data_IF_095179474753
#
_entry.id   IF_095179474753
#
_cell.length_a   1.000
_cell.length_b   1.000
_cell.length_c   1.000
_cell.angle_alpha   90.00
_cell.angle_beta   90.00
_cell.angle_gamma   90.00
#
_symmetry.space_group_name_H-M   'P 1'
#
loop_
_entity.id
_entity.type
_entity.pdbx_description
1 polymer ?
#
# COMPACT_ATOMS: atom_id res chain seq x y z
N UNK A 1 -38.58 25.50 21.55
CA UNK A 1 -38.07 24.44 21.19
C UNK A 1 -36.71 24.29 20.70
N UNK A 2 -35.72 23.71 21.63
CA UNK A 2 -34.31 24.03 21.48
C UNK A 2 -33.76 22.55 21.12
N UNK A 3 -33.14 22.47 20.01
CA UNK A 3 -32.59 21.40 18.93
C UNK A 3 -31.72 21.08 19.52
N UNK A 4 -31.43 19.80 19.85
CA UNK A 4 -30.50 18.52 20.30
C UNK A 4 -29.62 18.75 19.46
N UNK A 5 -28.31 19.26 19.71
CA UNK A 5 -26.97 18.79 19.04
C UNK A 5 -27.12 17.35 19.01
N UNK A 6 -27.40 16.55 17.63
CA UNK A 6 -26.65 15.37 17.12
C UNK A 6 -25.20 15.06 17.86
N UNK A 7 -25.12 14.30 18.27
CA UNK A 7 -23.64 13.89 19.10
C UNK A 7 -23.09 12.84 18.39
N UNK A 8 -22.38 13.26 17.84
CA UNK A 8 -21.02 13.23 16.16
C UNK A 8 -20.83 11.61 17.42
N UNK A 9 -21.17 10.37 16.51
CA UNK A 9 -20.48 9.06 17.32
C UNK A 9 -19.38 9.35 16.61
N UNK A 10 -17.92 9.32 18.10
CA UNK A 10 -16.69 8.83 17.49
C UNK A 10 -16.26 7.82 16.28
N UNK A 11 -15.20 8.62 15.37
CA UNK A 11 -15.39 7.75 14.05
C UNK A 11 -14.59 6.37 14.16
N UNK A 12 -15.14 5.37 14.32
CA UNK A 12 -14.73 4.06 14.20
C UNK A 12 -13.12 3.52 13.83
N UNK A 13 -12.49 3.65 14.61
CA UNK A 13 -11.05 3.14 14.72
C UNK A 13 -10.64 2.34 13.55
N UNK A 14 -9.61 2.61 12.33
CA UNK A 14 -9.69 1.71 11.72
C UNK A 14 -8.08 0.63 11.65
N UNK A 15 -8.76 -0.94 10.58
CA UNK A 15 -8.08 -2.13 10.68
C UNK A 15 -7.31 -2.13 9.24
N UNK A 16 -5.59 -2.57 9.73
CA UNK A 16 -5.16 -2.68 8.79
C UNK A 16 -4.80 -4.33 8.63
N UNK A 17 -5.31 -5.63 7.49
CA UNK A 17 -5.00 -6.35 7.45
C UNK A 17 -4.63 -7.56 6.21
N UNK A 18 -4.75 -8.42 6.15
CA UNK A 18 -4.47 -8.92 4.20
C UNK A 18 -5.79 -10.34 4.56
N UNK A 19 -6.32 -10.19 3.55
CA UNK A 19 -7.48 -10.72 3.39
C UNK A 19 -6.23 -12.59 3.23
N UNK A 20 -7.49 -13.01 4.00
CA UNK A 20 -6.85 -15.10 4.16
C UNK A 20 -6.56 -15.48 3.13
N UNK A 21 -7.00 -15.50 1.82
CA UNK A 21 -6.92 -15.61 0.65
C UNK A 21 -5.58 -14.89 -0.49
N UNK A 22 -5.05 -14.25 0.61
CA UNK A 22 -3.59 -14.20 -0.09
C UNK A 22 -2.55 -14.21 0.77
N UNK A 23 -3.46 -14.36 2.36
CA UNK A 23 -2.24 -15.18 3.23
C UNK A 23 -1.84 -16.65 3.11
N UNK A 24 -2.50 -17.36 2.60
CA UNK A 24 -2.94 -18.81 2.23
C UNK A 24 -2.41 -19.41 0.99
N UNK A 25 -1.94 -17.70 0.38
CA UNK A 25 -1.41 -18.14 -1.47
C UNK A 25 0.17 -18.36 -1.16
N UNK A 26 1.10 -19.46 -1.89
CA UNK A 26 2.61 -19.73 -1.61
C UNK A 26 2.99 -18.51 -2.20
N UNK A 27 2.96 -17.40 -2.58
CA UNK A 27 3.74 -16.22 -2.96
C UNK A 27 3.63 -15.08 -1.55
N UNK A 28 3.07 -15.56 -0.44
CA UNK A 28 2.81 -14.55 0.78
C UNK A 28 3.55 -15.33 1.81
N UNK A 29 3.03 -17.09 1.48
CA UNK A 29 4.13 -17.70 2.43
C UNK A 29 5.22 -18.30 2.78
N UNK A 30 5.89 -17.56 1.39
CA UNK A 30 7.24 -17.80 1.08
C UNK A 30 8.05 -16.46 1.46
N UNK A 31 7.38 -15.44 1.95
CA UNK A 31 8.08 -14.27 1.80
C UNK A 31 8.29 -14.09 3.38
N UNK A 32 9.95 -13.38 2.78
CA UNK A 32 10.99 -12.79 4.64
C UNK A 32 9.71 -12.10 5.25
N UNK A 33 10.35 -12.32 6.75
CA UNK A 33 9.72 -11.34 7.80
C UNK A 33 9.88 -9.73 7.54
N UNK A 34 10.56 -9.46 6.65
CA UNK A 34 10.85 -8.25 6.21
C UNK A 34 9.76 -7.71 5.21
N UNK A 35 9.12 -8.52 4.45
CA UNK A 35 9.02 -8.23 3.31
C UNK A 35 7.22 -8.12 4.06
N UNK A 36 6.69 -9.21 4.75
CA UNK A 36 5.54 -9.43 5.56
C UNK A 36 5.32 -7.92 6.22
N UNK A 37 6.58 -7.66 6.82
CA UNK A 37 6.45 -6.22 7.72
C UNK A 37 6.19 -5.03 6.70
N UNK A 38 6.88 -5.05 5.33
CA UNK A 38 6.17 -4.04 4.83
C UNK A 38 4.94 -3.93 3.95
N UNK A 39 5.01 -5.44 4.10
CA UNK A 39 3.18 -5.67 3.20
C UNK A 39 2.15 -5.13 4.36
N UNK A 40 2.34 -5.31 5.34
CA UNK A 40 1.07 -4.82 6.54
C UNK A 40 1.15 -3.33 6.78
N UNK A 41 2.29 -2.35 6.04
CA UNK A 41 3.05 -1.01 6.34
C UNK A 41 2.01 -0.60 4.86
N UNK A 42 1.81 -1.32 4.22
CA UNK A 42 1.49 -0.83 2.37
C UNK A 42 -0.05 -1.29 2.91
N UNK A 43 -0.77 -2.20 3.88
CA UNK A 43 -2.25 -2.36 4.06
C UNK A 43 -2.79 -1.26 5.10
N UNK A 44 -1.77 -0.78 6.16
CA UNK A 44 -1.83 0.55 7.09
C UNK A 44 -1.88 1.69 6.47
N UNK A 45 -0.99 2.06 5.28
CA UNK A 45 -1.75 2.77 4.21
C UNK A 45 -2.51 3.17 3.64
N UNK A 46 -3.42 1.72 3.15
CA UNK A 46 -4.51 2.09 2.52
C UNK A 46 -5.55 2.14 3.08
N UNK A 47 -6.60 3.22 2.66
CA UNK A 47 -7.80 3.69 3.32
C UNK A 47 -8.79 3.47 2.71
N UNK A 48 -8.88 2.43 1.67
CA UNK A 48 -10.21 2.59 0.63
C UNK A 48 -9.97 3.18 -0.60
N UNK A 49 -9.97 4.00 -0.70
CA UNK A 49 -9.87 5.03 -1.80
C UNK A 49 -8.51 5.44 -2.29
N UNK A 50 -7.03 5.12 -1.73
CA UNK A 50 -5.71 5.75 -2.23
C UNK A 50 -4.79 4.44 -2.44
N UNK A 51 -5.38 3.17 -3.44
CA UNK A 51 -4.72 2.11 -3.53
C UNK A 51 -3.94 2.48 -5.15
N UNK A 52 -3.02 2.89 -4.89
CA UNK A 52 -1.96 3.43 -6.22
C UNK A 52 -1.31 4.89 -5.44
N UNK A 53 -1.28 4.72 -4.41
CA UNK A 53 -0.57 6.04 -3.92
C UNK A 53 -0.05 5.53 -2.53
N UNK A 54 0.31 4.49 -2.50
CA UNK A 54 1.08 3.63 -1.44
C UNK A 54 2.35 4.13 -1.75
N UNK A 55 3.21 4.84 -0.96
CA UNK A 55 4.52 4.34 -0.61
C UNK A 55 5.29 4.89 0.16
N UNK A 56 7.34 4.67 0.12
CA UNK A 56 7.89 3.77 0.77
C UNK A 56 8.97 4.63 1.24
N UNK A 57 8.97 5.86 1.10
CA UNK A 57 10.02 6.56 1.15
C UNK A 57 11.02 6.27 2.39
N UNK A 58 12.47 6.53 2.77
CA UNK A 58 13.61 6.54 3.82
C UNK A 58 12.77 7.12 5.35
N UNK A 59 12.56 8.45 4.57
CA UNK A 59 12.36 9.29 5.69
C UNK A 59 11.07 8.88 6.25
N UNK A 60 9.71 8.18 5.97
CA UNK A 60 8.50 7.86 6.63
C UNK A 60 9.30 6.51 7.22
N UNK A 61 9.80 5.44 6.57
CA UNK A 61 9.91 4.45 7.28
C UNK A 61 11.22 3.92 7.91
N UNK A 62 11.73 5.45 8.67
CA UNK A 62 12.79 5.35 9.84
C UNK A 62 11.86 5.71 10.76
N UNK A 63 10.48 6.48 10.56
CA UNK A 63 9.66 6.97 11.64
C UNK A 63 8.89 5.15 11.87
N UNK A 64 8.43 4.42 11.29
CA UNK A 64 8.33 3.21 11.40
C UNK A 64 9.20 2.00 11.68
N UNK A 65 10.10 2.38 11.97
CA UNK A 65 11.26 1.55 12.79
C UNK A 65 12.13 0.69 11.48
N UNK A 66 12.56 1.34 10.61
CA UNK A 66 12.84 0.69 9.47
C UNK A 66 14.78 1.25 9.88
N UNK A 67 15.75 0.45 10.06
CA UNK A 67 17.31 0.63 10.42
C UNK A 67 17.70 0.33 9.28
N UNK A 68 17.31 0.14 8.14
CA UNK A 68 18.76 -0.26 7.05
C UNK A 68 17.25 0.06 5.37
N UNK A 69 18.10 0.74 4.46
CA UNK A 69 17.58 0.98 3.20
C UNK A 69 17.86 0.32 2.27
N UNK A 70 18.54 -1.00 2.56
CA UNK A 70 19.27 -2.30 1.85
C UNK A 70 17.77 -3.31 2.30
N UNK A 71 17.89 -3.47 3.44
CA UNK A 71 16.95 -4.33 3.66
C UNK A 71 15.00 -3.80 3.47
N UNK A 72 15.08 -2.65 3.31
CA UNK A 72 13.66 -1.82 2.98
C UNK A 72 13.75 -2.10 1.46
N UNK A 73 14.84 -2.02 0.46
CA UNK A 73 14.73 -1.94 -0.84
C UNK A 73 14.68 -3.54 -0.82
N UNK A 74 15.33 -4.91 -0.72
CA UNK A 74 15.16 -5.87 -1.23
C UNK A 74 14.05 -6.25 -0.46
N UNK A 75 13.18 -6.03 0.96
CA UNK A 75 11.31 -6.11 0.89
C UNK A 75 10.39 -5.63 -0.22
N UNK A 76 11.14 -4.55 -0.60
CA UNK A 76 10.41 -3.81 -1.73
C UNK A 76 10.65 -5.01 -2.93
N UNK A 77 11.83 -5.11 -3.76
CA UNK A 77 11.91 -6.30 -4.80
C UNK A 77 11.13 -7.40 -4.60
N UNK A 78 11.23 -7.93 -3.59
CA UNK A 78 10.56 -9.63 -3.18
C UNK A 78 8.64 -9.00 -3.53
N UNK A 79 8.25 -8.31 -2.14
CA UNK A 79 6.99 -8.17 -2.87
C UNK A 79 6.43 -7.75 -4.63
N UNK A 80 7.43 -6.94 -5.09
CA UNK A 80 7.37 -6.52 -6.71
C UNK A 80 7.23 -8.17 -7.45
N UNK A 81 8.07 -8.75 -6.67
CA UNK A 81 8.99 -10.46 -7.68
C UNK A 81 7.43 -11.32 -7.28
N UNK A 82 6.92 -11.22 -6.23
CA UNK A 82 5.96 -12.04 -5.73
C UNK A 82 4.29 -11.56 -6.14
N UNK A 83 4.42 -10.37 -7.21
CA UNK A 83 2.81 -9.65 -7.71
C UNK A 83 2.24 -9.30 -6.16
N UNK A 84 2.56 -8.96 -5.10
CA UNK A 84 1.70 -8.53 -3.86
C UNK A 84 1.61 -6.90 -4.12
N UNK A 85 2.54 -6.71 -4.40
CA UNK A 85 2.71 -5.50 -5.15
C UNK A 85 3.00 -4.93 -6.02
N UNK A 86 2.63 -3.93 -7.13
CA UNK A 86 2.95 -3.61 -8.36
C UNK A 86 3.35 -1.81 -8.58
N UNK A 87 4.15 -1.07 -9.06
CA UNK A 87 4.24 0.14 -9.44
C UNK A 87 3.47 0.70 -9.98
N UNK A 88 2.26 1.49 -9.09
CA UNK A 88 1.67 2.13 -9.52
C UNK A 88 2.00 3.76 -9.90
N UNK A 89 3.06 4.34 -9.69
CA UNK A 89 3.94 5.23 -10.39
C UNK A 89 5.26 5.25 -10.10
N UNK A 90 6.18 5.05 -11.33
CA UNK A 90 7.58 5.29 -11.29
C UNK A 90 7.98 6.45 -10.69
N UNK A 91 9.18 6.35 -9.71
CA UNK A 91 9.77 7.56 -9.25
C UNK A 91 11.08 7.83 -10.17
N UNK A 92 11.86 8.69 -9.69
CA UNK A 92 12.89 9.09 -10.05
C UNK A 92 13.67 10.15 -9.72
N UNK A 93 13.81 10.80 -10.78
CA UNK A 93 14.45 12.45 -10.67
C UNK A 93 13.75 13.50 -11.83
N UNK A 94 12.85 14.70 -10.82
CA UNK A 94 12.19 15.71 -12.09
C UNK A 94 13.08 17.24 -10.93
N UNK A 95 13.28 17.87 -12.18
CA UNK A 95 14.04 19.02 -12.13
C UNK A 95 15.10 19.30 -10.80
N UNK A 96 16.23 18.17 -10.43
CA UNK A 96 16.88 17.89 -9.68
C UNK A 96 16.30 17.52 -8.11
N UNK A 97 14.91 17.32 -8.17
CA UNK A 97 14.48 16.72 -7.12
C UNK A 97 13.81 15.18 -7.13
N UNK A 98 14.00 14.56 -6.05
CA UNK A 98 13.33 12.98 -6.02
C UNK A 98 12.05 12.81 -5.52
N UNK A 99 11.92 12.38 -6.77
CA UNK A 99 10.04 12.07 -6.97
C UNK A 99 9.82 10.39 -6.00
N UNK A 100 9.47 10.47 -5.61
CA UNK A 100 9.17 9.16 -4.63
C UNK A 100 8.20 8.11 -5.92
N UNK A 101 8.48 6.74 -5.82
CA UNK A 101 7.72 5.30 -6.55
C UNK A 101 6.99 5.31 -5.40
N UNK A 102 5.58 4.87 -6.31
CA UNK A 102 4.31 4.90 -5.92
C UNK A 102 3.82 3.44 -5.84
N UNK A 103 3.23 2.40 -4.83
CA UNK A 103 2.72 0.92 -4.91
C UNK A 103 1.30 1.06 -5.66
N UNK A 104 0.98 -0.07 -5.62
CA UNK A 104 -0.74 -0.38 -5.06
C UNK A 104 -0.39 -2.60 -4.65
N UNK A 105 -1.47 -2.62 -3.76
CA UNK A 105 -1.30 -3.59 -3.50
C UNK A 105 -2.20 -4.72 -4.39
N UNK A 106 -2.07 -5.46 -4.96
CA UNK A 106 -2.36 -6.20 -5.91
C UNK A 106 -3.93 -7.64 -6.30
N UNK A 107 -4.71 -7.11 -4.57
CA UNK A 107 -5.66 -7.91 -4.27
C UNK A 107 -6.47 -6.63 -4.06
N UNK A 108 -6.25 -5.47 -4.16
CA UNK A 108 -7.43 -4.20 -4.36
C UNK A 108 -7.23 -3.57 -5.60
N UNK A 109 -8.55 -3.47 -5.93
CA UNK A 109 -8.84 -2.20 -7.16
C UNK A 109 -7.96 -1.22 -7.53
N UNK A 110 -6.81 -0.82 -8.01
CA UNK A 110 -6.50 0.50 -8.39
C UNK A 110 -7.47 1.54 -8.09
N UNK A 111 -7.63 2.63 -7.22
CA UNK A 111 -7.65 3.66 -7.58
C UNK A 111 -7.82 5.00 -7.94
N UNK A 112 -9.13 5.81 -8.91
CA UNK A 112 -8.50 6.32 -9.15
C UNK A 112 -8.87 8.01 -8.01
N UNK A 113 -7.35 8.72 -8.26
CA UNK A 113 -7.23 9.64 -7.63
C UNK A 113 -7.00 11.14 -7.83
N UNK A 114 -8.12 11.64 -7.56
CA UNK A 114 -8.20 13.27 -7.51
C UNK A 114 -7.08 13.46 -7.73
N UNK A 115 -6.28 14.66 -8.80
CA UNK A 115 -5.22 15.60 -8.19
C UNK A 115 -4.18 14.90 -8.51
N UNK A 116 -4.27 12.99 -8.74
CA UNK A 116 -3.40 12.28 -8.51
C UNK A 116 -3.05 11.38 -9.79
N UNK A 117 -1.51 11.91 -11.03
CA UNK A 117 -1.37 10.93 -12.10
C UNK A 117 -1.20 9.89 -11.51
N UNK A 118 -1.58 8.58 -12.02
CA UNK A 118 -1.40 7.33 -11.99
C UNK A 118 -0.16 6.96 -13.53
N UNK A 119 0.66 6.18 -13.45
CA UNK A 119 1.04 5.47 -14.73
C UNK A 119 0.31 4.30 -14.89
N UNK A 120 -0.38 3.78 -14.09
CA UNK A 120 -0.98 2.32 -14.68
C UNK A 120 -2.59 2.63 -14.25
N UNK A 121 -3.89 2.21 -15.39
CA UNK A 121 -5.06 2.62 -15.27
C UNK A 121 -5.78 2.69 -14.06
N UNK A 122 -6.43 3.12 -14.07
CA UNK A 122 -7.60 2.59 -12.43
C UNK A 122 -8.63 1.33 -12.92
N UNK A 123 -8.46 0.94 -11.76
CA UNK A 123 -9.61 -0.46 -12.15
C UNK A 123 -10.58 -0.86 -11.44
N UNK A 124 -11.55 -1.46 -11.81
CA UNK A 124 -12.55 -1.98 -11.04
C UNK A 124 -12.40 -2.90 -9.73
N UNK A 125 -11.61 -4.01 -10.76
CA UNK A 125 -11.24 -5.26 -10.05
C UNK A 125 -10.06 -5.39 -9.18
N UNK A 126 -9.16 -5.93 -8.35
CA UNK A 126 -8.27 -6.17 -8.19
C UNK A 126 -7.26 -6.81 -9.25
N UNK A 127 -6.20 -6.47 -9.38
CA UNK A 127 -5.43 -7.07 -10.17
C UNK A 127 -5.14 -8.23 -10.32
N UNK A 128 -5.12 -8.82 -9.26
CA UNK A 128 -4.47 -9.81 -8.95
C UNK A 128 -5.68 -10.89 -8.31
N UNK A 129 -6.37 -12.37 -8.74
CA UNK A 129 -6.75 -13.27 -8.02
C UNK A 129 -6.39 -14.08 -7.40
N UNK A 130 -6.32 -14.63 -5.86
CA UNK A 130 -5.56 -15.56 -5.45
C UNK A 130 -6.39 -16.88 -5.32
N UNK A 131 -7.66 -17.04 -5.89
CA UNK A 131 -8.42 -18.31 -5.56
C UNK A 131 -7.42 -18.61 -6.57
N UNK A 132 -7.28 -19.81 -6.15
CA UNK A 132 -6.82 -21.42 -7.62
C UNK A 132 -8.19 -21.41 -8.61
#
# INVERSE_FOLDING_TARGET
MGFEKNKRSKPKERFAGIPHVVMNHIDYIELSGNAIKLLLEAARQYNGRNNGKLCFVWSQMVERGWKSKTTLSSAKKELLAKNLLVISKYGGLLHGKGIPQYYALTWQAIDEINGFEIDVEPTIKPMRNFRL
#
